data_IF_886846214827
#
_entry.id   IF_886846214827
#
_cell.length_a   1.000
_cell.length_b   1.000
_cell.length_c   1.000
_cell.angle_alpha   90.00
_cell.angle_beta   90.00
_cell.angle_gamma   90.00
#
_symmetry.space_group_name_H-M   'P 1'
#
loop_
_entity.id
_entity.type
_entity.pdbx_description
1 polymer ?
#
# COMPACT_ATOMS: atom_id res chain seq x y z
N UNK A 1 -8.82 -19.00 14.92
CA UNK A 1 -7.92 -17.86 14.64
C UNK A 1 -7.59 -16.81 15.64
N UNK A 2 -6.54 -16.12 15.91
CA UNK A 2 -6.22 -15.37 16.67
C UNK A 2 -6.99 -13.98 16.15
N UNK A 3 -7.98 -13.40 16.44
CA UNK A 3 -8.11 -12.35 15.98
C UNK A 3 -7.15 -10.84 16.22
N UNK A 4 -6.37 -10.98 15.01
CA UNK A 4 -5.74 -10.01 14.94
C UNK A 4 -5.73 -8.66 15.81
N UNK A 5 -5.68 -7.98 16.63
CA UNK A 5 -5.99 -6.91 17.19
C UNK A 5 -5.12 -5.59 16.23
N UNK A 6 -5.38 -4.58 15.96
CA UNK A 6 -5.41 -3.19 15.50
C UNK A 6 -4.38 -2.60 15.94
N UNK A 7 -2.98 -2.39 15.57
CA UNK A 7 -1.82 -1.32 16.81
C UNK A 7 -3.12 -0.23 17.09
N UNK A 8 -2.90 0.94 17.97
CA UNK A 8 -3.65 1.63 18.41
C UNK A 8 -3.55 2.78 16.78
N UNK A 9 -2.79 2.72 16.45
CA UNK A 9 -2.43 4.02 15.43
C UNK A 9 -3.23 3.79 13.82
N UNK A 10 -4.04 2.50 13.98
CA UNK A 10 -4.31 1.47 12.99
C UNK A 10 -6.17 2.17 13.06
N UNK A 11 -6.81 2.33 11.96
CA UNK A 11 -8.62 2.67 12.18
C UNK A 11 -9.09 2.20 10.96
N UNK A 12 -10.45 1.28 11.55
CA UNK A 12 -11.14 1.36 10.71
C UNK A 12 -12.74 2.21 10.84
N UNK A 13 -12.64 3.35 10.15
CA UNK A 13 -13.83 4.19 10.71
C UNK A 13 -15.42 3.76 10.03
N UNK A 14 -16.17 3.79 11.03
CA UNK A 14 -17.32 2.87 10.64
C UNK A 14 -18.42 3.98 10.43
N UNK A 15 -18.10 5.49 10.95
CA UNK A 15 -18.80 6.84 11.23
C UNK A 15 -18.47 8.04 10.66
N UNK A 16 -18.96 8.84 10.08
CA UNK A 16 -18.23 10.01 9.59
C UNK A 16 -17.65 10.73 11.12
N UNK A 17 -18.40 10.46 12.51
CA UNK A 17 -18.39 11.23 14.01
C UNK A 17 -16.86 11.35 13.75
N UNK A 18 -16.59 9.56 13.81
CA UNK A 18 -15.05 8.93 14.13
C UNK A 18 -13.90 9.59 13.13
N UNK A 19 -14.23 9.97 12.19
CA UNK A 19 -13.39 10.61 11.11
C UNK A 19 -12.63 11.99 11.90
N UNK A 20 -11.31 11.94 11.75
CA UNK A 20 -10.93 13.27 11.93
C UNK A 20 -11.15 14.67 10.64
N UNK A 21 -11.04 15.59 11.00
CA UNK A 21 -11.87 16.51 10.09
C UNK A 21 -11.39 16.50 8.85
N UNK A 22 -10.18 16.30 8.74
CA UNK A 22 -8.96 16.83 7.29
C UNK A 22 -9.05 15.26 6.78
N UNK A 23 -9.15 13.90 7.06
CA UNK A 23 -9.55 12.47 6.58
C UNK A 23 -10.61 13.09 6.01
N UNK A 24 -11.85 13.38 6.68
CA UNK A 24 -13.41 13.40 5.73
C UNK A 24 -13.36 13.31 4.50
N UNK A 25 -12.93 14.08 4.08
CA UNK A 25 -13.05 14.23 2.11
C UNK A 25 -12.17 13.03 1.82
N UNK A 26 -11.51 12.29 1.95
CA UNK A 26 -10.66 11.21 2.09
C UNK A 26 -11.66 10.07 2.18
N UNK A 27 -11.86 9.47 3.24
CA UNK A 27 -13.08 8.64 4.16
C UNK A 27 -14.69 9.11 2.96
N UNK A 28 -14.69 10.27 2.88
CA UNK A 28 -16.13 10.04 1.64
C UNK A 28 -16.09 9.41 0.53
N UNK A 29 -14.46 9.23 -0.13
CA UNK A 29 -14.27 8.24 -0.93
C UNK A 29 -13.12 7.32 -0.99
N UNK A 30 -13.58 6.63 0.63
CA UNK A 30 -12.95 5.16 0.85
C UNK A 30 -13.20 4.14 -0.34
N UNK A 31 -14.44 3.58 -0.77
CA UNK A 31 -14.49 3.15 -1.35
C UNK A 31 -13.74 2.92 -3.27
N UNK A 32 -13.26 3.99 -3.23
CA UNK A 32 -12.93 4.37 -4.14
C UNK A 32 -11.37 4.50 -4.00
N UNK A 33 -11.11 4.56 -2.57
CA UNK A 33 -9.22 4.20 -2.17
C UNK A 33 -9.06 2.71 -2.42
N UNK A 34 -10.42 2.07 -1.68
CA UNK A 34 -10.42 0.57 -1.47
C UNK A 34 -11.73 0.06 -1.47
N UNK A 35 -12.12 -0.93 -2.67
CA UNK A 35 -13.59 -0.87 -2.93
C UNK A 35 -14.15 -2.04 -1.91
N UNK A 36 -12.91 -2.54 -1.38
CA UNK A 36 -13.55 -3.68 0.03
C UNK A 36 -13.59 -2.59 1.35
N UNK A 37 -13.30 -1.80 1.35
CA UNK A 37 -13.11 -1.12 2.48
C UNK A 37 -14.23 -1.61 3.89
N UNK A 38 -15.58 -1.85 3.58
CA UNK A 38 -16.30 -2.20 4.77
C UNK A 38 -16.07 -3.76 4.79
N UNK A 39 -15.17 -4.55 4.30
CA UNK A 39 -14.90 -6.18 4.17
C UNK A 39 -13.62 -5.51 5.37
N UNK A 40 -13.13 -4.84 6.42
CA UNK A 40 -12.54 -4.86 7.33
C UNK A 40 -11.20 -3.85 7.13
N UNK A 41 -10.99 -2.98 5.56
CA UNK A 41 -9.64 -2.81 5.73
C UNK A 41 -8.96 -1.73 6.29
N UNK A 42 -7.74 -1.48 6.70
CA UNK A 42 -7.74 -0.51 8.17
C UNK A 42 -6.48 0.41 7.24
N UNK A 43 -6.48 1.43 8.20
CA UNK A 43 -5.66 2.25 7.63
C UNK A 43 -5.20 3.34 9.07
N UNK A 44 -4.11 3.52 9.02
CA UNK A 44 -3.47 4.77 9.68
C UNK A 44 -3.83 6.11 8.96
N UNK A 45 -4.10 7.05 10.26
CA UNK A 45 -4.42 8.45 9.87
C UNK A 45 -3.41 9.12 8.46
N UNK A 46 -2.10 8.97 8.55
CA UNK A 46 -1.09 8.76 7.70
C UNK A 46 -1.31 8.49 6.16
N UNK A 47 -2.05 7.41 6.61
CA UNK A 47 -2.02 6.81 5.26
C UNK A 47 -2.91 6.63 4.37
N UNK A 48 -3.97 7.39 4.95
CA UNK A 48 -5.39 8.47 3.66
C UNK A 48 -4.80 9.07 2.59
N UNK A 49 -3.73 10.36 3.40
CA UNK A 49 -2.91 11.02 1.96
C UNK A 49 -2.16 10.62 1.03
N UNK A 50 -1.45 9.18 1.28
CA UNK A 50 -0.63 8.82 0.49
C UNK A 50 -0.91 7.40 -0.39
N UNK A 51 -2.27 6.92 0.36
CA UNK A 51 -3.06 5.86 -0.63
C UNK A 51 -3.06 6.16 -1.89
N UNK A 52 -2.38 5.45 -3.21
CA UNK A 52 -3.52 5.64 -4.37
C UNK A 52 -4.56 4.79 -4.78
N UNK A 53 -5.51 5.54 -5.34
CA UNK A 53 -7.03 5.00 -5.20
C UNK A 53 -6.97 4.05 -6.50
N UNK A 54 -7.86 2.77 -5.81
CA UNK A 54 -8.41 1.81 -7.05
C UNK A 54 -7.94 1.98 -8.05
N UNK A 55 -8.83 2.50 -8.95
CA UNK A 55 -8.74 2.69 -10.35
C UNK A 55 -7.60 3.16 -10.82
N UNK A 56 -7.00 4.00 -9.84
CA UNK A 56 -5.49 4.53 -10.54
C UNK A 56 -4.58 3.42 -10.30
N UNK A 57 -4.75 2.42 -9.33
CA UNK A 57 -3.79 1.65 -9.32
C UNK A 57 -3.92 0.29 -9.62
N UNK A 58 -5.03 0.30 -10.06
CA UNK A 58 -5.11 -1.04 -11.59
C UNK A 58 -4.60 -0.60 -12.91
N UNK A 59 -4.58 0.78 -13.18
CA UNK A 59 -4.14 1.26 -14.85
C UNK A 59 -2.86 1.05 -14.27
N UNK A 60 -1.67 1.59 -13.34
CA UNK A 60 -0.39 1.82 -13.41
C UNK A 60 0.23 -0.30 -13.23
N UNK A 61 -0.99 -0.51 -12.40
CA UNK A 61 -0.31 -2.19 -12.54
C UNK A 61 -1.05 -2.49 -14.14
N UNK A 62 -1.52 -3.03 -14.67
CA UNK A 62 -2.02 -2.83 -15.98
C UNK A 62 -1.01 -2.67 -16.96
N UNK A 63 -0.77 -1.29 -16.73
CA UNK A 63 0.55 -1.01 -17.58
C UNK A 63 1.75 -1.53 -17.43
N UNK A 64 2.31 -1.48 -16.38
CA UNK A 64 3.58 -2.18 -15.98
C UNK A 64 3.38 -3.77 -15.76
N UNK A 65 2.31 -4.53 -16.07
CA UNK A 65 2.39 -5.92 -16.35
C UNK A 65 2.40 -5.77 -18.37
N UNK A 66 1.78 -5.37 -18.30
CA UNK A 66 1.52 -5.44 -20.09
C UNK A 66 3.24 -5.26 -20.69
N UNK A 67 3.80 -3.98 -19.49
CA UNK A 67 5.09 -3.54 -20.52
C UNK A 67 6.46 -3.90 -20.11
N UNK A 68 6.32 -5.05 -18.61
CA UNK A 68 7.42 -5.87 -18.32
C UNK A 68 8.33 -6.48 -19.64
N UNK A 69 9.75 -6.49 -19.50
CA UNK A 69 10.20 -7.35 -20.13
C UNK A 69 10.17 -8.85 -20.09
N UNK A 70 10.03 -9.62 -21.60
CA UNK A 70 9.98 -10.72 -20.93
C UNK A 70 10.99 -11.49 -20.20
N UNK A 71 10.26 -12.49 -19.31
CA UNK A 71 11.60 -13.14 -18.22
C UNK A 71 11.30 -12.72 -16.70
N UNK A 72 10.91 -10.90 -17.08
CA UNK A 72 10.97 -10.40 -15.64
C UNK A 72 9.29 -10.68 -14.80
N UNK A 73 9.24 -11.38 -13.76
CA UNK A 73 8.14 -12.27 -12.96
C UNK A 73 8.44 -11.70 -11.49
N UNK A 74 9.48 -11.03 -11.05
CA UNK A 74 9.12 -10.35 -10.09
C UNK A 74 9.24 -8.77 -9.67
N UNK A 75 8.00 -8.14 -8.71
CA UNK A 75 7.97 -6.90 -8.69
C UNK A 75 8.95 -6.69 -7.55
N UNK A 76 9.24 -5.26 -7.05
CA UNK A 76 9.69 -5.10 -5.90
C UNK A 76 9.06 -3.40 -5.92
N UNK A 77 7.86 -3.81 -4.70
CA UNK A 77 7.43 -2.04 -4.43
C UNK A 77 8.35 -1.78 -3.21
N UNK A 78 8.90 -0.37 -3.73
CA UNK A 78 10.18 -0.39 -2.90
C UNK A 78 9.22 1.00 -1.23
N UNK A 79 8.10 1.30 -1.80
CA UNK A 79 7.19 2.12 -1.22
C UNK A 79 5.90 1.80 -0.80
N UNK A 80 5.79 0.34 -0.12
CA UNK A 80 4.25 -0.15 -0.26
C UNK A 80 2.93 0.52 0.36
N UNK A 81 3.60 1.59 1.20
CA UNK A 81 2.14 2.06 2.38
C UNK A 81 1.11 1.31 2.73
N UNK A 82 0.34 1.22 2.65
CA UNK A 82 -0.99 0.63 3.24
C UNK A 82 -1.55 -0.45 1.87
N UNK A 83 -0.70 -0.45 1.22
CA UNK A 83 -1.24 -1.68 0.15
C UNK A 83 -1.40 -1.48 -0.99
N UNK A 84 -2.35 -0.11 -1.27
CA UNK A 84 -3.15 0.02 -2.57
C UNK A 84 -2.08 -0.54 -4.25
N UNK A 85 -1.16 0.18 -4.07
CA UNK A 85 -0.36 -0.65 -5.09
C UNK A 85 -0.09 -2.10 -5.28
N UNK A 86 0.57 -2.12 -4.54
CA UNK A 86 1.06 -4.08 -4.32
C UNK A 86 -0.21 -4.94 -4.52
N UNK A 87 -1.24 -4.33 -3.60
CA UNK A 87 -2.40 -5.40 -3.69
C UNK A 87 -2.91 -5.67 -5.48
N UNK A 88 -3.01 -4.30 -6.10
CA UNK A 88 -3.19 -4.14 -7.51
C UNK A 88 -2.81 -4.62 -8.19
N UNK A 89 -0.89 -4.62 -8.18
CA UNK A 89 0.04 -5.55 -8.59
C UNK A 89 -0.27 -7.02 -8.62
N UNK A 90 -0.78 -7.47 -7.51
CA UNK A 90 -1.04 -9.20 -6.72
C UNK A 90 -2.32 -9.75 -7.43
N UNK A 91 -3.15 -8.69 -7.84
CA UNK A 91 -4.36 -8.97 -8.74
C UNK A 91 -4.23 -9.30 -10.50
N UNK A 92 -3.32 -8.52 -10.94
CA UNK A 92 -2.70 -8.47 -12.05
C UNK A 92 -2.51 -10.48 -12.51
N UNK A 93 -2.53 -10.84 -11.27
CA UNK A 93 -1.51 -12.32 -11.81
C UNK A 93 -0.60 -12.05 -12.39
N UNK A 94 0.19 -11.29 -12.96
CA UNK A 94 1.82 -11.19 -13.84
C UNK A 94 2.27 -11.96 -12.76
N UNK A 95 2.85 -10.91 -11.99
CA UNK A 95 3.94 -11.44 -10.95
C UNK A 95 3.79 -12.56 -10.44
N UNK A 96 5.22 -13.77 -10.37
CA UNK A 96 5.38 -14.90 -9.57
C UNK A 96 5.46 -14.86 -7.68
N UNK A 97 6.17 -13.41 -7.67
CA UNK A 97 6.17 -12.73 -6.60
C UNK A 97 6.52 -11.27 -6.60
N UNK A 98 5.78 -10.54 -5.47
CA UNK A 98 5.94 -9.26 -5.02
C UNK A 98 6.85 -9.31 -3.68
N UNK A 99 7.80 -8.29 -3.87
CA UNK A 99 8.45 -8.16 -2.53
C UNK A 99 7.90 -6.77 -2.38
N UNK A 100 7.31 -6.39 -1.33
CA UNK A 100 6.93 -5.28 -1.22
C UNK A 100 7.70 -4.59 0.59
N UNK A 101 8.12 -3.31 0.37
CA UNK A 101 8.99 -2.75 1.04
C UNK A 101 8.05 -1.49 2.03
N UNK A 102 7.96 -1.41 3.53
CA UNK A 102 7.34 -0.82 3.90
C UNK A 102 8.44 0.19 5.62
N UNK A 103 8.47 1.30 5.47
CA UNK A 103 9.51 1.53 6.76
C UNK A 103 8.53 1.68 7.86
N UNK A 104 7.21 2.17 7.78
CA UNK A 104 6.69 2.46 9.07
C UNK A 104 5.99 1.29 9.67
N UNK A 105 5.74 0.44 10.83
CA UNK A 105 5.28 -0.78 10.69
C UNK A 105 4.21 -1.09 11.16
N UNK A 106 3.01 0.27 11.63
CA UNK A 106 1.86 0.33 11.82
C UNK A 106 1.56 0.25 10.19
N UNK A 107 1.74 0.94 9.53
CA UNK A 107 1.34 0.91 7.98
C UNK A 107 1.56 -0.63 7.54
N UNK A 108 2.53 -1.29 7.48
CA UNK A 108 3.26 -2.58 7.29
C UNK A 108 1.98 -3.56 7.85
N UNK A 109 1.52 -3.13 8.88
CA UNK A 109 0.38 -4.25 9.39
C UNK A 109 -0.95 -4.00 8.66
N UNK A 110 -1.20 -2.50 8.33
CA UNK A 110 -2.38 -2.39 7.56
C UNK A 110 -2.01 -3.05 5.92
N UNK A 111 -1.21 -3.08 5.17
CA UNK A 111 -0.69 -3.50 4.20
C UNK A 111 -0.82 -4.78 4.19
N UNK A 112 -0.08 -5.42 4.88
CA UNK A 112 -0.37 -7.16 4.92
C UNK A 112 -1.93 -7.59 5.32
N UNK A 113 -2.81 -6.85 6.22
CA UNK A 113 -4.16 -7.05 6.60
C UNK A 113 -4.68 -7.12 5.46
N UNK A 114 -4.87 -5.87 4.72
CA UNK A 114 -5.75 -4.94 3.46
C UNK A 114 -5.33 -7.02 2.17
N UNK A 115 -3.96 -6.94 2.04
CA UNK A 115 -3.78 -8.11 1.62
C UNK A 115 -4.33 -9.27 1.54
N UNK A 116 -4.68 -9.78 2.76
CA UNK A 116 -5.57 -11.22 3.42
C UNK A 116 -6.92 -10.53 2.83
N UNK A 117 -7.73 -9.33 2.71
CA UNK A 117 -8.96 -8.45 2.44
C UNK A 117 -8.84 -9.38 1.28
N UNK A 118 -7.85 -9.31 0.45
CA UNK A 118 -7.88 -8.81 -1.38
C UNK A 118 -7.56 -10.19 -1.41
N UNK A 119 -7.24 -11.14 -0.66
CA UNK A 119 -6.94 -12.76 -1.59
C UNK A 119 -6.01 -12.86 -1.99
N UNK A 120 -4.69 -11.94 -1.75
CA UNK A 120 -3.55 -12.13 -2.42
C UNK A 120 -2.34 -12.31 -1.49
N UNK A 121 -2.19 -12.35 -0.32
CA UNK A 121 -1.46 -12.42 0.99
C UNK A 121 -0.55 -13.58 0.15
N UNK A 122 -0.80 -14.30 -0.11
CA UNK A 122 -0.18 -15.39 -0.77
C UNK A 122 1.42 -15.00 -1.85
N UNK A 123 0.87 -14.11 -2.32
CA UNK A 123 1.93 -13.40 -3.56
C UNK A 123 2.73 -12.56 -3.29
N UNK A 124 2.64 -12.12 -1.68
CA UNK A 124 3.49 -10.99 -1.45
C UNK A 124 4.47 -11.30 -0.14
N UNK A 125 5.70 -11.10 -0.46
CA UNK A 125 6.40 -11.37 0.82
C UNK A 125 7.21 -9.64 1.19
N UNK A 126 6.88 -9.76 2.47
CA UNK A 126 7.10 -7.86 3.01
C UNK A 126 7.89 -7.64 3.62
N UNK A 127 8.82 -6.65 3.14
CA UNK A 127 9.93 -5.97 4.36
C UNK A 127 9.38 -5.11 5.22
N UNK A 128 10.10 -4.88 6.87
CA UNK A 128 9.92 -3.79 7.49
C UNK A 128 11.05 -2.77 6.93
N UNK A 129 11.36 -1.77 6.90
CA UNK A 129 12.89 -1.34 7.00
C UNK A 129 13.25 -0.12 5.80
N UNK A 130 13.86 0.62 5.38
CA UNK A 130 14.52 1.27 4.76
C UNK A 130 14.44 0.58 3.14
N UNK A 131 14.06 1.03 2.33
CA UNK A 131 13.98 0.59 0.86
C UNK A 131 15.47 0.52 0.44
N UNK A 132 16.36 1.33 0.39
CA UNK A 132 17.74 1.06 -0.12
C UNK A 132 18.31 0.04 0.09
N UNK A 133 18.23 -0.16 2.01
CA UNK A 133 19.45 -1.08 3.01
C UNK A 133 18.54 -2.34 2.24
N UNK A 134 17.37 -2.39 2.04
CA UNK A 134 16.93 -3.86 1.76
C UNK A 134 17.41 -3.89 0.07
N UNK A 135 17.10 -3.16 -0.47
CA UNK A 135 17.18 -3.42 -2.02
C UNK A 135 18.61 -3.87 -1.98
N UNK A 136 19.92 -3.28 -1.32
CA UNK A 136 21.00 -3.47 -1.76
C UNK A 136 21.90 -4.42 -1.10
N UNK A 137 20.96 -4.85 0.48
CA UNK A 137 21.74 -5.52 1.15
C UNK A 137 20.94 -7.70 0.96
N UNK A 138 19.30 -7.19 0.59
CA UNK A 138 18.89 -8.31 0.38
C UNK A 138 17.94 -8.42 -0.72
N UNK A 139 17.74 -7.83 -1.69
CA UNK A 139 17.22 -8.24 -2.66
C UNK A 139 18.16 -7.81 -4.09
N UNK A 140 19.31 -7.37 -3.88
CA UNK A 140 20.30 -7.36 -5.02
C UNK A 140 20.38 -8.29 -6.25
N UNK A 141 20.34 -9.67 -5.32
CA UNK A 141 20.99 -10.76 -7.13
C UNK A 141 18.84 -11.37 -7.48
N UNK A 142 18.05 -10.59 -6.84
CA UNK A 142 16.87 -10.63 -7.94
C UNK A 142 17.12 -9.69 -8.91
N UNK A 143 17.65 -8.50 -8.94
CA UNK A 143 17.64 -7.10 -10.08
C UNK A 143 17.59 -7.70 -11.29
N UNK A 144 18.10 -9.18 -11.85
CA UNK A 144 18.02 -8.84 -13.03
C UNK A 144 16.62 -10.04 -13.63
N UNK A 145 15.70 -10.30 -12.85
CA UNK A 145 14.54 -11.10 -12.46
C UNK A 145 12.98 -9.86 -12.12
N UNK A 146 13.74 -8.31 -11.86
CA UNK A 146 12.81 -7.89 -11.52
C UNK A 146 12.56 -6.83 -12.12
N UNK A 147 10.72 -6.32 -12.05
CA UNK A 147 10.48 -4.65 -12.03
C UNK A 147 10.51 -3.86 -11.23
N UNK A 148 11.06 -2.55 -10.67
CA UNK A 148 11.07 -2.07 -9.74
C UNK A 148 10.09 -0.86 -9.56
N UNK A 149 9.15 -0.72 -8.88
CA UNK A 149 7.81 0.06 -8.50
C UNK A 149 8.09 0.93 -7.19
N UNK A 150 8.13 2.39 -7.61
CA UNK A 150 8.31 3.34 -6.71
C UNK A 150 7.11 4.56 -6.46
N UNK A 151 6.71 4.71 -5.37
CA UNK A 151 5.96 5.94 -5.08
C UNK A 151 6.62 6.64 -3.81
N UNK A 152 7.28 7.04 -3.68
CA UNK A 152 8.08 7.89 -2.51
C UNK A 152 7.05 8.72 -1.86
N UNK A 153 7.36 8.92 -0.16
CA UNK A 153 6.27 10.28 0.33
C UNK A 153 6.63 11.33 -0.75
N UNK A 154 6.09 11.89 -1.21
CA UNK A 154 6.15 13.35 -1.99
C UNK A 154 5.51 14.73 -1.21
N UNK A 155 6.09 14.65 -0.06
CA UNK A 155 5.91 15.66 0.86
C UNK A 155 4.21 16.01 1.85
N UNK A 156 4.08 14.86 1.87
CA UNK A 156 2.48 15.04 2.32
C UNK A 156 2.42 15.52 3.80
N UNK A 157 3.38 16.69 4.40
CA UNK A 157 3.59 17.17 5.59
C UNK A 157 2.74 18.90 4.84
N UNK A 158 3.05 18.81 3.58
CA UNK A 158 2.19 20.39 3.12
C UNK A 158 1.24 20.70 3.90
N UNK A 159 0.11 19.01 3.28
CA UNK A 159 -1.23 18.81 3.48
C UNK A 159 -1.83 19.42 5.00
N UNK A 160 -0.83 18.35 5.69
CA UNK A 160 -0.99 19.31 7.22
C UNK A 160 -1.53 20.76 7.55
N UNK A 161 -0.40 21.50 6.61
CA UNK A 161 -0.27 22.96 7.10
C UNK A 161 -0.89 24.07 6.75
N UNK A 162 -2.13 23.64 5.66
CA UNK A 162 -2.93 24.55 5.37
C UNK A 162 -4.09 24.96 6.27
N UNK A 163 -4.31 24.22 7.31
CA UNK A 163 -5.38 24.62 8.20
C UNK A 163 -5.05 25.64 9.33
N UNK A 164 -3.81 25.83 9.88
CA UNK A 164 -3.67 26.84 10.82
C UNK A 164 -3.26 28.10 10.72
N UNK A 165 -3.60 28.49 9.54
CA UNK A 165 -3.69 29.68 8.90
C UNK A 165 -5.22 30.19 8.32
N UNK A 166 -6.27 30.12 9.53
CA UNK A 166 -7.55 30.76 9.13
C UNK A 166 -8.23 31.13 10.16
#
# INVERSE_FOLDING_TARGET
MADEDAPPEVHHYSSLHEVPWDIQNYWAQRYRIFSKYDDGVWLTDDAWFGVTPEPVANVIASQIAGSAPAGRRILVDAFAGAGGNTIAFALTGKWKRIYAIEKNPAVLKCAKHNAKIYGVEDKITWFEGDCFEILKNQLKDLAPYSVVFASPPWGGEFYRNFTSMT
#
